data_IF_527673741532
#
_entry.id   IF_527673741532
#
_cell.length_a   1.000
_cell.length_b   1.000
_cell.length_c   1.000
_cell.angle_alpha   90.00
_cell.angle_beta   90.00
_cell.angle_gamma   90.00
#
_symmetry.space_group_name_H-M   'P 1'
#
loop_
_entity.id
_entity.type
_entity.pdbx_description
1 polymer ?
#
# COMPACT_ATOMS: atom_id res chain seq x y z
N UNK A 1 -14.04 6.16 2.49
CA UNK A 1 -15.29 6.58 1.49
C UNK A 1 -15.16 6.82 0.03
N UNK A 2 -15.97 5.55 -0.62
CA UNK A 2 -15.44 5.81 -2.24
C UNK A 2 -16.01 6.98 -2.68
N UNK A 3 -15.85 7.72 -3.75
CA UNK A 3 -16.86 8.58 -4.03
C UNK A 3 -17.74 7.80 -5.28
N UNK A 4 -17.76 6.77 -5.47
CA UNK A 4 -18.41 6.44 -6.55
C UNK A 4 -19.72 5.61 -5.38
N UNK A 5 -19.77 5.53 -4.08
CA UNK A 5 -20.44 5.16 -3.31
C UNK A 5 -21.39 5.95 -2.75
N UNK A 6 -20.36 7.66 -2.71
CA UNK A 6 -20.99 8.45 -2.19
C UNK A 6 -22.30 8.91 -3.43
N UNK A 7 -21.88 9.06 -4.54
CA UNK A 7 -22.75 9.19 -5.34
C UNK A 7 -23.86 8.33 -5.71
N UNK A 8 -24.12 7.08 -5.87
CA UNK A 8 -24.64 5.88 -6.13
C UNK A 8 -25.61 5.66 -4.68
N UNK A 9 -25.65 5.96 -3.43
CA UNK A 9 -25.93 5.41 -2.33
C UNK A 9 -27.06 7.05 -2.07
N UNK A 10 -26.38 7.43 -2.23
CA UNK A 10 -26.51 9.15 -1.28
C UNK A 10 -27.16 10.29 -2.18
N UNK A 11 -26.65 10.49 -3.28
CA UNK A 11 -26.91 11.47 -4.17
C UNK A 11 -28.55 11.12 -4.70
N UNK A 12 -29.34 11.97 -4.65
CA UNK A 12 -30.84 12.10 -4.63
C UNK A 12 -31.06 12.29 -6.48
N UNK A 13 -31.72 11.44 -6.98
CA UNK A 13 -31.97 11.25 -8.80
C UNK A 13 -32.15 12.76 -9.11
N UNK A 14 -32.31 13.73 -8.38
CA UNK A 14 -32.49 15.26 -8.37
C UNK A 14 -31.04 16.19 -7.86
N UNK A 15 -30.04 15.51 -7.86
CA UNK A 15 -28.44 16.01 -7.76
C UNK A 15 -28.29 15.89 -9.21
N UNK A 16 -27.93 16.89 -9.50
CA UNK A 16 -26.69 17.15 -10.78
C UNK A 16 -25.01 17.25 -10.21
N UNK A 17 -24.78 15.72 -10.64
CA UNK A 17 -23.28 15.74 -10.18
C UNK A 17 -22.24 16.44 -10.38
N UNK A 18 -22.66 17.62 -11.52
CA UNK A 18 -21.80 18.17 -12.24
C UNK A 18 -22.02 19.59 -11.47
N UNK A 19 -22.45 20.06 -10.55
CA UNK A 19 -22.53 21.06 -9.93
C UNK A 19 -21.66 21.04 -8.44
N UNK A 20 -21.53 19.43 -8.22
CA UNK A 20 -20.49 18.87 -6.83
C UNK A 20 -19.15 19.37 -6.87
N UNK A 21 -18.77 20.10 -8.41
CA UNK A 21 -17.43 20.00 -8.81
C UNK A 21 -17.24 21.20 -7.90
N UNK A 22 -17.46 22.09 -7.65
CA UNK A 22 -18.03 23.43 -6.89
C UNK A 22 -17.73 22.98 -5.15
N UNK A 23 -16.75 22.13 -4.63
CA UNK A 23 -16.54 21.54 -3.86
C UNK A 23 -16.18 21.80 -1.84
N UNK A 24 -15.87 23.41 -2.58
CA UNK A 24 -15.87 24.21 -1.46
C UNK A 24 -16.59 25.18 -1.08
N UNK A 25 -17.30 25.06 0.56
CA UNK A 25 -17.93 26.46 0.39
C UNK A 25 -17.56 27.75 0.62
N UNK A 26 -18.47 28.32 -0.49
CA UNK A 26 -17.74 29.62 -0.74
C UNK A 26 -17.30 29.96 0.41
N UNK A 27 -15.95 30.92 0.49
CA UNK A 27 -15.40 31.99 1.11
C UNK A 27 -15.00 30.92 2.54
N UNK A 28 -15.00 30.00 2.31
CA UNK A 28 -14.22 28.79 3.31
C UNK A 28 -13.51 27.95 2.87
N UNK A 29 -12.54 28.36 1.46
CA UNK A 29 -12.50 27.22 0.68
C UNK A 29 -10.94 26.90 1.41
N UNK A 30 -10.60 25.56 1.44
CA UNK A 30 -9.77 24.73 2.70
C UNK A 30 -10.36 24.40 4.00
N UNK A 31 -11.14 25.08 4.04
CA UNK A 31 -12.06 24.72 5.40
C UNK A 31 -13.36 23.87 5.66
N UNK A 32 -14.20 23.66 4.53
CA UNK A 32 -15.52 23.54 4.84
C UNK A 32 -16.11 22.74 3.16
N UNK A 33 -16.01 22.21 3.25
CA UNK A 33 -17.10 21.05 1.89
C UNK A 33 -17.75 21.56 1.60
N UNK A 34 -18.75 21.65 0.12
CA UNK A 34 -19.90 22.13 0.27
C UNK A 34 -20.66 20.41 -0.29
N UNK A 35 -21.73 19.90 0.41
CA UNK A 35 -22.05 18.66 -0.36
C UNK A 35 -23.23 18.68 -1.03
N UNK A 36 -24.04 17.73 -1.04
CA UNK A 36 -25.47 17.89 -2.05
C UNK A 36 -26.68 17.43 -0.69
N UNK A 37 -26.36 17.56 0.10
CA UNK A 37 -27.22 17.14 1.53
C UNK A 37 -28.08 18.60 2.35
N UNK A 38 -27.22 19.71 2.18
CA UNK A 38 -27.89 20.93 2.47
C UNK A 38 -28.20 21.71 1.71
N UNK A 39 -28.84 21.63 1.71
CA UNK A 39 -30.27 22.31 1.05
C UNK A 39 -30.31 24.36 1.03
N UNK A 40 -29.72 24.13 1.92
CA UNK A 40 -29.63 25.71 2.93
C UNK A 40 -28.71 26.40 3.41
N UNK A 41 -27.47 25.63 3.41
CA UNK A 41 -26.52 26.29 3.82
C UNK A 41 -25.60 25.60 4.93
N UNK A 42 -24.76 25.61 4.61
CA UNK A 42 -23.16 25.05 5.46
C UNK A 42 -23.41 25.23 7.41
N UNK A 43 -24.56 25.08 7.35
CA UNK A 43 -24.26 25.53 8.98
C UNK A 43 -24.24 23.96 9.27
N UNK A 44 -23.88 24.00 10.97
CA UNK A 44 -23.32 22.89 11.45
C UNK A 44 -22.42 21.24 10.79
N UNK A 45 -22.00 21.72 9.52
CA UNK A 45 -21.44 20.52 9.28
C UNK A 45 -21.13 19.24 9.85
N UNK A 46 -22.24 18.70 9.96
CA UNK A 46 -22.79 17.23 10.18
C UNK A 46 -23.03 16.70 8.85
N UNK A 47 -21.97 16.11 8.35
CA UNK A 47 -21.98 16.07 7.10
C UNK A 47 -21.82 13.90 7.37
N UNK A 48 -22.69 13.33 7.11
CA UNK A 48 -22.60 11.76 7.12
C UNK A 48 -22.00 11.52 5.77
N UNK A 49 -21.54 12.02 4.78
CA UNK A 49 -21.33 11.97 3.54
C UNK A 49 -20.45 12.80 3.22
N UNK A 50 -19.20 12.64 2.53
CA UNK A 50 -18.62 13.82 1.50
C UNK A 50 -19.07 14.17 -0.11
N UNK A 51 -18.70 15.04 -0.58
CA UNK A 51 -18.63 15.30 -1.74
C UNK A 51 -17.31 14.50 -2.39
N UNK A 52 -18.30 13.80 -3.59
CA UNK A 52 -17.23 12.96 -4.41
C UNK A 52 -15.98 13.57 -4.86
N UNK A 53 -16.15 14.72 -5.23
CA UNK A 53 -14.99 15.56 -5.99
C UNK A 53 -14.35 16.03 -4.55
N UNK A 54 -14.70 16.38 -3.40
CA UNK A 54 -13.96 16.91 -2.39
C UNK A 54 -12.84 15.41 -2.65
N UNK A 55 -13.63 14.47 -2.20
CA UNK A 55 -13.11 12.68 -1.62
C UNK A 55 -11.53 12.92 -3.22
N UNK A 56 -11.75 12.88 -4.38
CA UNK A 56 -11.17 12.48 -5.03
C UNK A 56 -9.76 14.06 -5.27
N UNK A 57 -10.08 15.24 -4.79
CA UNK A 57 -9.26 15.47 -5.49
C UNK A 57 -8.36 16.34 -3.74
N UNK A 58 -8.99 16.09 -2.28
CA UNK A 58 -8.43 16.60 -0.87
C UNK A 58 -8.30 15.45 0.15
N UNK A 59 -8.22 14.49 -0.57
CA UNK A 59 -8.30 13.10 0.22
C UNK A 59 -7.78 12.09 -0.30
N UNK A 60 -5.93 12.50 -0.70
CA UNK A 60 -5.22 11.60 -1.08
C UNK A 60 -4.44 10.63 -0.62
N UNK A 61 -4.47 9.41 -0.87
CA UNK A 61 -3.33 8.60 -0.88
C UNK A 61 -1.82 8.64 -1.77
N UNK A 62 -0.95 8.87 -1.34
CA UNK A 62 0.55 8.20 -2.13
C UNK A 62 1.31 7.22 -2.00
N UNK A 63 1.46 6.55 -2.42
CA UNK A 63 2.76 5.62 -1.69
C UNK A 63 3.70 5.45 -3.12
N UNK A 64 5.22 5.72 -2.12
CA UNK A 64 6.36 4.45 -2.86
C UNK A 64 6.53 3.77 -3.05
N UNK A 65 7.05 2.59 -3.56
CA UNK A 65 7.25 0.98 -3.73
C UNK A 65 8.44 0.48 -4.18
N UNK A 66 9.88 0.94 -3.53
CA UNK A 66 10.53 0.02 -3.78
C UNK A 66 10.70 -1.82 -4.18
N UNK A 67 10.85 -2.35 -5.46
CA UNK A 67 11.37 -3.89 -4.91
C UNK A 67 12.77 -4.28 -5.65
N UNK A 68 13.66 -4.78 -4.60
CA UNK A 68 15.35 -5.30 -4.84
C UNK A 68 14.89 -6.72 -4.97
N UNK A 69 15.60 -7.58 -5.93
CA UNK A 69 15.75 -8.89 -5.74
C UNK A 69 16.81 -9.02 -6.58
N UNK A 70 17.40 -10.36 -6.32
CA UNK A 70 18.93 -10.81 -7.04
C UNK A 70 18.75 -12.22 -6.78
N UNK A 71 19.83 -13.43 -7.40
CA UNK A 71 20.01 -14.60 -7.08
C UNK A 71 21.17 -14.95 -7.45
N UNK A 72 21.82 -16.07 -7.06
CA UNK A 72 23.31 -16.35 -7.26
C UNK A 72 22.82 -17.97 -7.01
N UNK A 73 23.72 -18.68 -7.84
CA UNK A 73 23.61 -19.80 -8.02
C UNK A 73 25.29 -20.50 -7.95
N UNK A 74 25.54 -21.35 -7.03
CA UNK A 74 27.26 -21.77 -7.29
C UNK A 74 26.95 -23.79 -7.22
N UNK A 75 27.22 -24.00 -8.54
CA UNK A 75 27.64 -25.61 -8.86
C UNK A 75 28.84 -26.11 -8.90
N UNK A 76 29.14 -27.12 -8.40
CA UNK A 76 30.75 -27.62 -8.02
C UNK A 76 30.40 -29.36 -8.11
N UNK A 77 31.18 -29.39 -9.19
CA UNK A 77 30.99 -31.43 -9.57
C UNK A 77 32.38 -31.89 -8.75
N UNK A 78 31.51 -32.26 -7.82
CA UNK A 78 32.58 -32.95 -6.82
C UNK A 78 33.20 -34.36 -7.66
N UNK A 79 32.39 -34.92 -8.31
CA UNK A 79 33.09 -36.37 -9.13
C UNK A 79 31.83 -36.07 -10.36
N UNK A 80 32.30 -37.48 -11.19
CA UNK A 80 31.30 -37.56 -12.53
C UNK A 80 30.09 -37.86 -12.20
N UNK A 81 29.55 -38.34 -11.23
CA UNK A 81 28.17 -39.05 -10.81
C UNK A 81 27.61 -37.63 -9.53
N UNK A 82 28.60 -37.20 -8.82
CA UNK A 82 28.00 -36.32 -7.37
C UNK A 82 28.29 -34.53 -8.25
N UNK A 83 27.31 -33.99 -7.94
CA UNK A 83 27.11 -32.23 -7.92
C UNK A 83 26.75 -31.70 -6.78
N UNK A 84 27.07 -30.99 -6.15
CA UNK A 84 26.87 -30.39 -5.15
C UNK A 84 26.19 -28.86 -5.94
N UNK A 85 25.16 -28.26 -5.90
CA UNK A 85 24.55 -26.88 -6.26
C UNK A 85 24.18 -26.16 -4.50
N UNK A 86 24.59 -24.87 -4.40
CA UNK A 86 24.24 -24.21 -3.58
C UNK A 86 23.77 -22.50 -4.21
N UNK A 87 22.19 -22.22 -3.84
CA UNK A 87 21.30 -21.52 -4.63
C UNK A 87 20.86 -20.12 -3.18
N UNK A 88 21.37 -19.07 -3.69
CA UNK A 88 20.54 -18.23 -2.72
C UNK A 88 20.00 -17.00 -3.60
N UNK A 89 18.82 -16.58 -2.99
CA UNK A 89 18.04 -15.69 -3.36
C UNK A 89 17.56 -14.65 -2.31
N UNK A 90 17.84 -13.71 -3.06
CA UNK A 90 17.34 -12.17 -1.77
C UNK A 90 16.16 -11.24 -2.95
N UNK A 91 15.01 -11.06 -1.76
CA UNK A 91 13.95 -10.38 -1.79
C UNK A 91 14.08 -9.51 -0.98
N UNK A 92 13.86 -7.89 -1.18
CA UNK A 92 13.26 -6.78 -0.69
C UNK A 92 12.60 -6.04 -1.44
N UNK A 93 11.64 -5.52 -0.13
CA UNK A 93 10.12 -4.33 -0.23
C UNK A 93 10.42 -3.68 0.26
N UNK A 94 11.08 -2.06 -0.12
CA UNK A 94 10.24 -1.43 1.04
C UNK A 94 9.15 -0.46 0.10
N UNK A 95 8.14 -0.24 1.35
CA UNK A 95 6.75 0.69 0.63
C UNK A 95 6.75 1.78 1.71
N UNK A 96 6.60 2.89 1.43
CA UNK A 96 6.21 4.30 2.04
C UNK A 96 4.99 4.54 1.56
N UNK A 97 3.88 4.66 2.33
CA UNK A 97 2.74 5.30 2.07
C UNK A 97 2.37 6.68 2.51
N UNK A 98 1.32 7.45 1.78
CA UNK A 98 0.96 8.61 2.84
C UNK A 98 -0.44 8.99 2.34
N UNK A 99 -1.03 8.85 3.58
CA UNK A 99 -2.60 9.47 3.46
C UNK A 99 -2.76 11.08 4.15
N UNK A 100 -3.79 11.35 3.25
CA UNK A 100 -3.75 13.27 3.38
C UNK A 100 -5.48 13.07 3.54
N UNK A 101 -6.26 13.29 4.82
CA UNK A 101 -7.39 13.52 4.91
C UNK A 101 -7.19 14.96 5.03
N UNK A 102 -8.30 15.82 4.25
CA UNK A 102 -8.60 17.45 4.32
C UNK A 102 -9.40 17.73 5.74
N UNK A 103 -9.41 18.87 6.34
CA UNK A 103 -10.31 19.45 6.85
C UNK A 103 -11.65 19.45 5.97
N UNK A 104 -12.42 19.25 7.30
CA UNK A 104 -14.04 19.08 6.64
C UNK A 104 -14.50 17.58 6.10
N UNK A 105 -13.45 16.57 6.67
CA UNK A 105 -13.94 14.98 6.05
C UNK A 105 -14.66 14.75 7.01
N UNK A 106 -15.72 13.78 6.20
CA UNK A 106 -16.54 13.01 7.26
C UNK A 106 -16.22 12.58 8.51
N UNK A 107 -16.55 12.49 9.58
CA UNK A 107 -15.78 11.48 10.52
C UNK A 107 -14.22 11.81 11.02
N UNK A 108 -13.72 12.87 10.05
CA UNK A 108 -12.23 13.68 10.29
C UNK A 108 -12.01 14.67 10.06
N UNK A 109 -13.35 16.08 10.74
CA UNK A 109 -13.31 17.03 10.81
C UNK A 109 -11.97 17.65 10.57
N UNK A 110 -11.24 17.84 11.56
CA UNK A 110 -10.08 18.44 11.90
C UNK A 110 -9.07 17.69 10.55
N UNK A 111 -9.26 17.04 9.30
CA UNK A 111 -8.31 16.29 9.26
C UNK A 111 -7.74 15.59 9.65
N UNK A 112 -6.62 14.70 8.78
CA UNK A 112 -5.56 14.49 9.23
C UNK A 112 -4.50 14.12 8.41
N UNK A 113 -2.86 13.70 8.87
CA UNK A 113 -1.78 13.21 8.22
C UNK A 113 -1.21 11.98 8.48
N UNK A 114 -1.03 10.92 8.02
CA UNK A 114 -0.45 9.65 8.35
C UNK A 114 0.44 8.99 7.41
N UNK A 115 2.12 8.84 7.77
CA UNK A 115 3.00 7.93 7.24
C UNK A 115 3.05 6.87 7.65
N UNK A 116 3.19 5.61 6.46
CA UNK A 116 3.24 4.14 6.96
C UNK A 116 4.39 3.90 6.55
N UNK A 117 5.93 3.12 6.71
CA UNK A 117 6.83 2.97 6.46
C UNK A 117 6.76 1.15 6.47
N UNK A 118 7.01 0.76 5.67
CA UNK A 118 7.31 -1.14 5.78
C UNK A 118 8.21 -1.59 4.68
N UNK A 119 9.09 -1.83 5.29
CA UNK A 119 10.30 -3.13 5.14
C UNK A 119 10.36 -4.43 4.95
N UNK A 120 10.48 -5.54 4.13
CA UNK A 120 10.34 -6.77 4.51
C UNK A 120 11.62 -7.14 3.73
N UNK A 121 12.71 -8.47 3.91
CA UNK A 121 13.77 -8.38 3.80
C UNK A 121 13.71 -10.13 3.58
N UNK A 122 13.91 -10.62 2.77
CA UNK A 122 14.08 -12.64 2.26
C UNK A 122 15.22 -13.11 2.12
N UNK A 123 15.56 -13.83 2.28
CA UNK A 123 16.77 -14.87 2.01
C UNK A 123 16.53 -16.10 1.53
N UNK A 124 16.49 -16.44 1.03
CA UNK A 124 16.09 -17.93 0.20
C UNK A 124 17.56 -18.97 0.02
N UNK A 125 18.37 -20.00 0.63
CA UNK A 125 19.38 -20.85 0.36
C UNK A 125 18.91 -22.14 0.14
N UNK A 126 19.05 -22.76 -1.39
CA UNK A 126 18.49 -23.91 -1.20
C UNK A 126 20.66 -24.34 -1.18
N UNK A 127 20.47 -25.85 -0.59
CA UNK A 127 22.14 -26.86 -1.16
C UNK A 127 21.13 -27.66 -1.62
N UNK A 128 21.28 -28.16 -2.72
CA UNK A 128 21.14 -29.68 -2.85
C UNK A 128 22.02 -30.66 -3.61
N UNK A 129 22.41 -31.95 -3.55
CA UNK A 129 23.20 -32.77 -3.47
C UNK A 129 22.79 -34.19 -4.72
N UNK A 130 23.58 -34.18 -5.69
CA UNK A 130 22.46 -34.94 -6.44
C UNK A 130 23.57 -35.78 -6.96
N UNK A 131 23.33 -37.27 -7.17
CA UNK A 131 23.81 -38.28 -7.74
C UNK A 131 23.28 -39.11 -8.64
N UNK A 132 24.07 -38.92 -9.49
CA UNK A 132 23.68 -39.79 -10.96
C UNK A 132 24.59 -40.94 -11.09
N UNK A 133 24.51 -42.19 -11.15
CA UNK A 133 25.37 -43.35 -11.84
C UNK A 133 24.80 -44.69 -12.30
N UNK A 134 25.19 -44.68 -13.50
CA UNK A 134 25.08 -45.95 -14.02
C UNK A 134 25.42 -46.84 -14.18
N UNK A 135 25.12 -48.38 -13.73
CA UNK A 135 25.50 -49.56 -13.21
C UNK A 135 25.03 -50.34 -14.39
N UNK A 136 26.05 -51.24 -15.28
CA UNK A 136 25.29 -51.58 -16.17
C UNK A 136 24.04 -51.53 -16.77
N UNK A 137 22.67 -52.31 -16.74
CA UNK A 137 21.56 -51.47 -17.34
C UNK A 137 21.11 -50.70 -16.70
N UNK A 138 21.21 -50.27 -15.39
CA UNK A 138 20.38 -49.88 -14.23
C UNK A 138 20.99 -48.21 -14.40
N UNK A 139 20.30 -47.42 -14.41
CA UNK A 139 20.33 -45.44 -13.80
C UNK A 139 20.10 -45.45 -12.49
N UNK A 140 20.95 -45.36 -11.65
CA UNK A 140 20.70 -44.64 -10.30
C UNK A 140 20.68 -43.16 -10.42
N UNK A 141 19.38 -42.73 -9.45
CA UNK A 141 20.02 -40.88 -9.36
C UNK A 141 19.22 -40.93 -7.74
N UNK A 142 19.78 -40.22 -6.91
CA UNK A 142 19.28 -40.14 -5.74
C UNK A 142 20.42 -38.10 -5.61
N UNK A 143 18.80 -37.26 -4.78
CA UNK A 143 18.94 -36.20 -4.96
C UNK A 143 18.71 -36.16 -2.99
N UNK A 144 19.24 -35.28 -2.53
CA UNK A 144 19.61 -34.96 -1.00
C UNK A 144 18.98 -33.28 -0.92
N UNK A 145 18.53 -32.39 -0.52
CA UNK A 145 18.40 -31.16 -0.95
C UNK A 145 18.17 -30.48 1.10
N UNK A 146 18.12 -29.12 0.99
CA UNK A 146 18.13 -28.60 1.66
C UNK A 146 17.55 -26.96 1.71
N UNK A 147 16.69 -26.49 2.43
CA UNK A 147 16.13 -25.42 1.85
C UNK A 147 16.31 -24.79 3.70
N UNK A 148 16.39 -23.26 3.55
CA UNK A 148 17.00 -22.74 4.79
C UNK A 148 15.93 -21.60 4.58
N UNK A 149 14.75 -20.30 4.85
CA UNK A 149 14.44 -19.32 4.84
C UNK A 149 14.53 -18.31 5.77
N UNK A 150 14.87 -17.33 5.41
CA UNK A 150 15.16 -16.19 6.38
C UNK A 150 13.83 -15.22 6.16
N UNK A 151 13.76 -14.60 6.90
CA UNK A 151 12.55 -13.54 6.46
C UNK A 151 12.68 -12.32 8.04
N UNK A 152 12.51 -11.33 7.55
CA UNK A 152 12.16 -10.30 8.49
C UNK A 152 11.82 -9.38 8.22
N UNK A 153 10.74 -8.64 8.17
CA UNK A 153 9.72 -7.52 8.39
C UNK A 153 10.23 -6.30 9.37
N UNK A 154 9.80 -5.26 8.97
CA UNK A 154 9.62 -3.65 10.09
C UNK A 154 8.49 -2.98 9.24
N UNK A 155 7.61 -2.61 10.23
CA UNK A 155 7.00 -1.35 10.05
C UNK A 155 6.78 -0.35 10.91
N UNK A 156 6.52 0.55 10.52
CA UNK A 156 6.23 2.18 11.65
C UNK A 156 4.94 3.07 10.83
N UNK A 157 4.66 3.17 11.67
CA UNK A 157 3.07 4.40 11.42
C UNK A 157 3.21 5.55 12.50
N UNK A 158 3.25 6.48 11.46
CA UNK A 158 2.89 7.66 12.55
C UNK A 158 1.86 8.66 11.56
N UNK A 159 0.92 9.20 12.76
CA UNK A 159 0.04 10.01 12.58
C UNK A 159 -0.68 11.29 13.44
N UNK A 160 -1.10 12.21 12.77
CA UNK A 160 -1.90 13.33 13.25
C UNK A 160 -3.12 13.25 13.88
N UNK A 161 -3.43 13.50 15.35
CA UNK A 161 -4.83 13.39 15.61
C UNK A 161 -6.30 14.66 14.79
N UNK A 162 -5.46 15.37 13.98
CA UNK A 162 -5.45 16.56 13.59
C UNK A 162 -4.68 17.25 12.53
N UNK A 163 -5.10 18.00 11.65
CA UNK A 163 -4.00 19.13 11.18
C UNK A 163 -3.90 20.53 12.08
N UNK A 164 -3.03 20.70 12.41
CA UNK A 164 -2.84 22.02 12.92
C UNK A 164 -3.22 23.40 12.06
N UNK A 165 -3.08 23.18 11.00
CA UNK A 165 -3.05 24.26 9.48
C UNK A 165 -3.46 23.53 9.18
N UNK A 166 -5.16 23.57 8.18
CA UNK A 166 -5.60 23.47 7.00
C UNK A 166 -4.64 23.59 5.68
N UNK A 167 -4.87 21.89 5.05
CA UNK A 167 -3.96 21.75 3.82
C UNK A 167 -2.87 21.80 4.07
N UNK A 168 -2.25 21.68 5.32
CA UNK A 168 -0.66 21.18 5.99
C UNK A 168 -0.40 19.95 6.23
N UNK A 169 0.44 19.33 5.52
CA UNK A 169 0.29 17.93 5.88
C UNK A 169 1.49 17.40 6.49
N UNK A 170 1.93 17.86 7.30
CA UNK A 170 3.50 17.30 7.96
C UNK A 170 3.18 16.43 9.85
N UNK A 171 4.27 15.84 9.95
CA UNK A 171 4.00 14.79 11.42
C UNK A 171 4.50 15.90 12.59
N UNK A 172 4.85 17.19 12.23
CA UNK A 172 5.83 17.94 13.31
C UNK A 172 4.27 18.34 14.06
#
# INVERSE_FOLDING_TARGET
NSPIYSMILWAGANVDVRDLKDYWAPGLEGLQQRNFDVADGYENGSYDYNNPYFILYENLHGYHKNTSYGSASLKYDVTKELNITLRTGVNMNELMEDYRTAQSTAYARNGNYSQTYYTDFQILTDLMAKYDKKIGAFDIGAMLGFNARQYNDRGHKAATDGLAVPGIYTLE
#
